data_IF_583889650629
#
_entry.id   IF_583889650629
#
_cell.length_a   1.000
_cell.length_b   1.000
_cell.length_c   1.000
_cell.angle_alpha   90.00
_cell.angle_beta   90.00
_cell.angle_gamma   90.00
#
_symmetry.space_group_name_H-M   'P 1'
#
loop_
_entity.id
_entity.type
_entity.pdbx_description
1 polymer ?
#
# COMPACT_ATOMS: atom_id res chain seq x y z
N UNK A 1 -17.43 1.04 -33.93
CA UNK A 1 -17.10 2.61 -34.09
C UNK A 1 -17.27 2.45 -32.63
N UNK A 2 -15.93 3.47 -32.22
CA UNK A 2 -16.07 3.99 -31.01
C UNK A 2 -17.03 4.71 -30.78
N UNK A 3 -17.37 4.71 -29.09
CA UNK A 3 -18.54 5.88 -29.09
C UNK A 3 -17.23 6.95 -28.16
N UNK A 4 -17.07 8.40 -28.78
CA UNK A 4 -16.20 9.24 -27.89
C UNK A 4 -17.47 9.52 -26.60
N UNK A 5 -16.41 10.40 -25.89
CA UNK A 5 -16.77 11.11 -24.54
C UNK A 5 -17.55 9.74 -23.21
N UNK A 6 -16.99 9.53 -22.43
CA UNK A 6 -17.68 9.22 -21.29
C UNK A 6 -17.65 10.41 -20.31
N UNK A 7 -17.71 11.43 -20.11
CA UNK A 7 -17.59 12.65 -19.45
C UNK A 7 -17.43 12.13 -17.74
N UNK A 8 -16.78 12.63 -17.43
CA UNK A 8 -16.52 12.03 -15.83
C UNK A 8 -18.06 11.55 -15.01
N UNK A 9 -19.08 12.40 -15.42
CA UNK A 9 -20.47 12.07 -15.17
C UNK A 9 -21.28 10.61 -14.99
N UNK A 10 -20.30 10.09 -15.88
CA UNK A 10 -21.01 8.47 -16.46
C UNK A 10 -19.76 7.71 -15.21
N UNK A 11 -18.51 8.19 -14.97
CA UNK A 11 -17.88 7.30 -14.02
C UNK A 11 -18.61 7.75 -12.53
N UNK A 12 -18.87 9.22 -12.16
CA UNK A 12 -19.52 9.12 -10.95
C UNK A 12 -20.75 8.41 -10.49
N UNK A 13 -21.70 7.98 -11.63
CA UNK A 13 -22.97 7.13 -11.87
C UNK A 13 -22.59 5.54 -11.39
N UNK A 14 -21.33 5.25 -11.78
CA UNK A 14 -21.35 3.57 -11.14
C UNK A 14 -20.96 3.75 -9.86
N UNK A 15 -20.48 4.57 -9.25
CA UNK A 15 -19.79 4.59 -8.02
C UNK A 15 -20.93 4.38 -6.95
N UNK A 16 -20.97 2.96 -6.53
CA UNK A 16 -22.53 2.43 -5.39
C UNK A 16 -22.35 2.70 -4.03
N UNK A 17 -21.29 4.06 -3.60
CA UNK A 17 -21.44 4.64 -2.69
C UNK A 17 -21.94 6.37 -2.25
N UNK A 18 -22.46 6.45 -1.12
CA UNK A 18 -23.13 7.87 -1.39
C UNK A 18 -22.31 9.15 -0.95
N UNK A 19 -22.26 10.16 -1.82
CA UNK A 19 -22.01 11.16 -1.52
C UNK A 19 -20.29 11.73 -0.82
N UNK A 20 -19.81 11.93 0.31
CA UNK A 20 -18.95 12.31 1.19
C UNK A 20 -18.38 11.02 1.01
N UNK A 21 -18.78 9.94 1.53
CA UNK A 21 -17.93 8.76 1.43
C UNK A 21 -17.34 8.51 0.35
N UNK A 22 -17.73 8.51 -0.85
CA UNK A 22 -17.50 8.43 -2.74
C UNK A 22 -16.13 9.60 -2.70
N UNK A 23 -16.18 10.83 -2.11
CA UNK A 23 -15.44 11.71 -2.22
C UNK A 23 -13.71 10.78 -1.08
N UNK A 24 -14.23 10.72 -0.43
CA UNK A 24 -13.32 10.26 0.87
C UNK A 24 -12.54 8.99 0.01
N UNK A 25 -12.86 8.32 -0.49
CA UNK A 25 -12.56 6.81 -0.86
C UNK A 25 -11.33 7.35 -2.18
N UNK A 26 -12.18 8.31 -2.72
CA UNK A 26 -11.84 8.27 -4.13
C UNK A 26 -10.56 9.27 -3.75
N UNK A 27 -10.39 10.57 -2.73
CA UNK A 27 -9.26 10.88 -2.23
C UNK A 27 -7.76 10.37 -1.82
N UNK A 28 -8.43 9.22 -1.01
CA UNK A 28 -7.65 8.00 -0.32
C UNK A 28 -6.82 7.23 -1.23
N UNK A 29 -7.54 6.94 -2.69
CA UNK A 29 -6.60 6.03 -3.46
C UNK A 29 -5.91 7.20 -4.68
N UNK A 30 -6.62 8.98 -4.79
CA UNK A 30 -5.42 9.65 -4.93
C UNK A 30 -4.37 9.75 -4.43
N UNK A 31 -4.31 9.89 -2.97
CA UNK A 31 -2.87 10.00 -2.08
C UNK A 31 -2.20 8.68 -2.52
N UNK A 32 -3.11 7.19 -2.53
CA UNK A 32 -2.12 5.86 -3.09
C UNK A 32 -1.24 6.49 -4.34
N UNK A 33 -2.03 6.76 -5.25
CA UNK A 33 -1.14 6.94 -6.24
C UNK A 33 -0.16 8.13 -6.08
N UNK A 34 0.34 8.95 -5.26
CA UNK A 34 0.77 10.15 -5.01
C UNK A 34 1.64 9.71 -3.83
N UNK A 35 1.66 9.06 -3.08
CA UNK A 35 2.55 8.51 -1.94
C UNK A 35 4.12 7.73 -2.62
N UNK A 36 4.03 6.89 -3.81
CA UNK A 36 5.53 6.49 -4.18
C UNK A 36 5.92 7.54 -5.06
N UNK A 37 5.44 8.97 -5.14
CA UNK A 37 6.13 10.17 -5.59
C UNK A 37 7.00 11.06 -4.79
N UNK A 38 6.95 10.17 -3.29
CA UNK A 38 7.68 10.68 -1.94
C UNK A 38 9.14 9.86 -2.36
N UNK A 39 9.41 9.17 -2.86
CA UNK A 39 10.32 7.93 -2.75
C UNK A 39 11.28 8.49 -3.83
N UNK A 40 10.66 9.24 -5.24
CA UNK A 40 11.64 9.90 -6.65
C UNK A 40 11.63 11.38 -5.60
N UNK A 41 11.08 12.13 -5.17
CA UNK A 41 11.35 13.69 -4.67
C UNK A 41 12.47 13.09 -3.32
N UNK A 42 12.34 11.96 -2.45
CA UNK A 42 13.67 12.05 -1.00
C UNK A 42 14.78 11.68 -2.06
N UNK A 43 14.67 10.62 -2.74
CA UNK A 43 15.77 10.00 -3.85
C UNK A 43 16.75 11.00 -4.32
N UNK A 44 16.10 12.17 -5.14
CA UNK A 44 16.70 13.36 -5.76
C UNK A 44 17.33 14.17 -4.84
N UNK A 45 16.54 14.39 -3.75
CA UNK A 45 16.70 15.66 -2.75
C UNK A 45 17.97 14.89 -2.12
N UNK A 46 18.08 13.65 -1.71
CA UNK A 46 19.26 13.21 -0.93
C UNK A 46 20.13 11.92 -1.71
N UNK A 47 20.43 12.66 -2.78
CA UNK A 47 21.02 11.93 -4.18
C UNK A 47 22.35 11.14 -3.54
N UNK A 48 23.03 12.45 -2.92
CA UNK A 48 25.12 12.47 -2.58
C UNK A 48 25.04 11.11 -1.68
N UNK A 49 24.04 11.60 -0.46
CA UNK A 49 24.24 10.32 0.28
C UNK A 49 23.64 8.44 0.13
N UNK A 50 22.69 8.78 -0.89
CA UNK A 50 21.81 7.24 -1.22
C UNK A 50 23.39 7.04 -2.12
N UNK A 51 24.20 7.74 -3.16
CA UNK A 51 24.93 7.01 -3.52
C UNK A 51 26.49 6.71 -3.16
N UNK A 52 26.10 7.67 -1.85
CA UNK A 52 27.54 6.80 -0.98
C UNK A 52 26.97 5.80 -0.03
N UNK A 53 25.74 5.25 0.34
CA UNK A 53 24.60 4.83 1.30
C UNK A 53 24.38 3.41 0.52
N UNK A 54 24.06 3.38 -0.16
CA UNK A 54 23.24 2.21 -0.87
C UNK A 54 23.62 2.00 -2.55
N UNK A 55 23.81 0.17 -3.25
CA UNK A 55 24.21 -0.01 -4.70
C UNK A 55 23.52 0.72 -5.51
N UNK A 56 22.34 0.92 -5.64
CA UNK A 56 21.77 1.43 -7.06
C UNK A 56 20.22 2.77 -5.98
N UNK A 57 20.97 3.40 -6.20
CA UNK A 57 19.60 4.26 -5.83
C UNK A 57 18.31 4.63 -6.69
N UNK A 58 19.49 4.33 -8.48
CA UNK A 58 18.88 4.53 -9.62
C UNK A 58 16.90 4.19 -9.43
N UNK A 59 17.18 2.21 -8.66
CA UNK A 59 16.22 1.32 -8.64
C UNK A 59 14.60 2.16 -7.76
N UNK A 60 14.69 3.07 -7.09
CA UNK A 60 13.76 3.64 -5.94
C UNK A 60 12.94 4.51 -7.41
N UNK A 61 13.52 5.29 -8.51
CA UNK A 61 12.65 5.65 -9.80
C UNK A 61 12.30 4.53 -10.33
N UNK A 62 12.29 3.37 -10.30
CA UNK A 62 12.02 2.08 -11.10
C UNK A 62 10.58 1.92 -9.93
N UNK A 63 11.36 1.58 -8.76
CA UNK A 63 10.61 0.64 -7.57
C UNK A 63 9.00 1.95 -7.47
N UNK A 64 9.11 3.15 -7.51
CA UNK A 64 8.42 4.34 -7.57
C UNK A 64 7.44 4.33 -8.59
N UNK A 65 7.55 4.05 -9.95
CA UNK A 65 6.97 3.85 -10.83
C UNK A 65 5.84 2.54 -11.19
N UNK A 66 6.82 1.61 -10.87
CA UNK A 66 5.81 -0.16 -10.42
C UNK A 66 4.83 0.24 -9.59
N UNK A 67 4.98 1.03 -8.13
CA UNK A 67 3.88 1.14 -7.45
C UNK A 67 3.11 1.81 -8.08
N UNK A 68 3.16 3.17 -8.67
CA UNK A 68 2.33 4.16 -8.93
C UNK A 68 1.29 3.34 -10.36
N UNK A 69 1.79 2.22 -11.25
CA UNK A 69 0.91 1.10 -12.00
C UNK A 69 0.80 0.35 -10.85
N UNK A 70 0.83 -0.36 -10.14
CA UNK A 70 0.19 -0.58 -8.99
C UNK A 70 -1.73 -0.37 -8.26
N UNK A 71 -0.90 0.87 -8.01
CA UNK A 71 -2.22 1.98 -7.71
C UNK A 71 -3.43 1.72 -8.39
N UNK A 72 -2.95 2.30 -10.23
CA UNK A 72 -3.69 2.07 -11.55
C UNK A 72 -4.71 0.99 -11.17
N UNK A 73 -4.05 -0.19 -11.56
CA UNK A 73 -4.16 -1.29 -11.24
C UNK A 73 -5.57 -1.49 -9.92
N UNK A 74 -5.33 -1.21 -9.21
CA UNK A 74 -6.61 -1.36 -7.45
C UNK A 74 -7.14 -0.29 -7.80
N UNK A 75 -7.07 0.62 -8.05
CA UNK A 75 -8.04 1.60 -8.92
C UNK A 75 -9.13 1.21 -9.81
N UNK A 76 -8.71 0.38 -10.85
CA UNK A 76 -8.96 -0.08 -11.34
C UNK A 76 -9.99 -1.06 -10.98
N UNK A 77 -9.81 -1.93 -10.52
CA UNK A 77 -10.23 -3.06 -9.64
C UNK A 77 -11.47 -2.62 -8.83
N UNK A 78 -11.09 -1.62 -8.00
CA UNK A 78 -12.17 -0.95 -7.49
C UNK A 78 -13.60 -0.13 -7.69
N UNK A 79 -12.96 0.29 -9.08
CA UNK A 79 -13.76 0.89 -10.24
C UNK A 79 -14.89 -0.22 -10.56
N UNK A 80 -14.19 -2.04 -11.35
CA UNK A 80 -14.74 -2.97 -11.42
C UNK A 80 -16.06 -3.60 -10.40
N UNK A 81 -15.68 -3.20 -8.86
CA UNK A 81 -16.16 -3.55 -7.85
C UNK A 81 -17.07 -2.39 -7.54
N UNK A 82 -17.41 -1.51 -8.36
CA UNK A 82 -18.36 0.16 -7.82
C UNK A 82 -17.70 0.51 -7.00
N UNK A 83 -17.30 0.79 -6.54
CA UNK A 83 -16.05 0.84 -5.21
C UNK A 83 -16.47 0.31 -3.48
N UNK A 84 -17.55 0.09 -4.10
CA UNK A 84 -18.31 -0.72 -3.13
C UNK A 84 -17.65 -1.87 -2.44
N UNK A 85 -17.15 -2.02 -1.64
CA UNK A 85 -16.51 -3.39 -1.31
C UNK A 85 -17.58 -4.06 -0.32
N UNK A 86 -17.28 -5.16 -0.30
CA UNK A 86 -18.34 -6.26 0.05
C UNK A 86 -17.75 -8.03 0.34
N UNK A 87 -17.87 -8.93 0.87
CA UNK A 87 -17.33 -9.97 0.73
C UNK A 87 -17.52 -10.63 -0.04
N UNK A 88 -18.21 -10.37 -0.91
CA UNK A 88 -18.56 -10.80 -2.85
C UNK A 88 -17.52 -10.31 -3.67
N UNK A 89 -17.13 -8.88 -3.61
CA UNK A 89 -16.54 -8.42 -4.42
C UNK A 89 -15.13 -8.70 -4.80
N UNK A 90 -14.71 -8.90 -5.94
CA UNK A 90 -13.51 -9.13 -6.53
C UNK A 90 -12.24 -8.93 -5.29
N UNK A 91 -12.09 -7.47 -5.33
CA UNK A 91 -11.33 -6.96 -4.03
C UNK A 91 -11.14 -7.68 -3.15
N UNK A 92 -12.45 -7.73 -2.53
CA UNK A 92 -12.48 -8.05 -1.06
C UNK A 92 -11.97 -9.86 -1.29
N UNK A 93 -12.54 -10.82 -2.11
CA UNK A 93 -12.31 -12.07 -1.76
C UNK A 93 -10.98 -12.56 -2.39
N UNK A 94 -9.81 -11.71 -2.85
CA UNK A 94 -9.07 -11.80 -3.33
C UNK A 94 -8.90 -12.21 -4.87
N UNK A 95 -10.05 -12.40 -5.48
CA UNK A 95 -9.89 -13.26 -6.90
C UNK A 95 -9.73 -12.29 -7.85
N UNK A 96 -9.80 -10.93 -7.75
CA UNK A 96 -10.04 -9.80 -8.82
C UNK A 96 -8.32 -9.82 -9.50
N UNK A 97 -8.31 -9.88 -10.69
CA UNK A 97 -7.49 -9.60 -11.63
C UNK A 97 -6.76 -9.02 -11.80
N UNK A 98 -7.68 -6.81 -11.87
CA UNK A 98 -6.80 -6.02 -11.37
C UNK A 98 -5.84 -5.45 -10.14
N UNK A 99 -6.26 -6.57 -9.24
CA UNK A 99 -6.18 -6.48 -7.73
C UNK A 99 -4.85 -7.60 -7.64
N UNK A 100 -4.87 -8.64 -8.42
CA UNK A 100 -3.50 -9.26 -8.53
C UNK A 100 -2.45 -8.68 -8.72
N UNK A 101 -2.56 -7.96 -10.30
CA UNK A 101 -2.04 -7.10 -10.43
C UNK A 101 -1.17 -6.27 -9.72
N UNK A 102 -1.72 -5.51 -8.94
CA UNK A 102 -1.77 -3.96 -7.78
C UNK A 102 -0.24 -4.98 -7.38
N UNK A 103 -0.74 -5.68 -6.47
CA UNK A 103 0.20 -6.64 -5.72
C UNK A 103 1.21 -6.54 -5.81
N UNK A 104 0.72 -7.39 -7.02
CA UNK A 104 2.35 -8.13 -8.31
C UNK A 104 3.33 -6.89 -8.11
N UNK A 105 2.60 -5.45 -9.22
CA UNK A 105 3.35 -4.47 -9.20
C UNK A 105 4.09 -3.53 -7.82
N UNK A 106 2.97 -3.94 -6.94
CA UNK A 106 3.77 -3.29 -4.82
C UNK A 106 4.68 -4.38 -4.81
N UNK A 107 5.09 -5.13 -4.97
CA UNK A 107 5.75 -6.63 -4.35
C UNK A 107 7.02 -6.21 -5.07
N UNK A 108 6.73 -5.73 -6.53
CA UNK A 108 7.86 -5.84 -7.54
C UNK A 108 8.81 -4.41 -6.88
N UNK A 109 7.93 -3.31 -6.76
CA UNK A 109 8.75 -2.01 -6.26
C UNK A 109 9.37 -2.30 -5.44
N UNK A 110 8.63 -3.11 -4.18
CA UNK A 110 9.47 -3.35 -2.90
C UNK A 110 10.40 -4.40 -2.96
N UNK A 111 10.92 -5.23 -3.95
CA UNK A 111 12.22 -6.17 -4.29
C UNK A 111 13.07 -4.86 -5.32
N UNK A 112 12.47 -4.22 -5.69
CA UNK A 112 13.52 -3.23 -6.64
C UNK A 112 14.21 -2.27 -5.61
N UNK A 113 13.61 -1.74 -4.15
CA UNK A 113 13.95 -0.99 -3.17
C UNK A 113 15.05 -2.12 -2.61
N UNK A 114 14.66 -3.48 -2.27
CA UNK A 114 15.57 -4.63 -1.58
C UNK A 114 17.04 -4.82 -2.65
N UNK A 115 17.01 -4.61 -4.40
CA UNK A 115 17.83 -4.85 -4.50
C UNK A 115 18.39 -3.30 -4.91
N UNK A 116 18.22 -2.50 -4.71
CA UNK A 116 18.67 -0.99 -4.81
C UNK A 116 19.57 -0.87 -3.52
N UNK A 117 18.93 -1.39 -2.25
CA UNK A 117 19.99 -1.53 -0.73
C UNK A 117 21.09 -2.39 -0.64
N UNK A 118 20.47 -3.61 -1.21
CA UNK A 118 21.88 -4.89 -1.60
C UNK A 118 22.37 -4.71 -2.13
N UNK A 119 22.41 -4.42 -3.67
CA UNK A 119 23.04 -4.77 -4.85
C UNK A 119 22.70 -6.48 -5.18
N UNK A 120 24.32 -6.72 -5.61
CA UNK A 120 24.35 -8.18 -6.25
C UNK A 120 24.26 -9.12 -5.27
N UNK A 121 23.49 -8.73 -3.90
CA UNK A 121 23.89 -9.96 -2.94
C UNK A 121 22.81 -11.52 -3.49
N UNK A 122 23.17 -12.32 -3.91
CA UNK A 122 22.64 -13.15 -4.33
C UNK A 122 21.42 -13.82 -3.67
N UNK A 123 21.59 -13.56 -1.96
CA UNK A 123 20.56 -14.41 -1.82
C UNK A 123 19.24 -13.29 -1.31
N UNK A 124 19.38 -12.51 -1.84
CA UNK A 124 18.55 -11.04 -2.09
C UNK A 124 17.78 -11.22 -3.31
N UNK A 125 18.17 -11.16 -4.18
CA UNK A 125 18.27 -11.50 -5.90
C UNK A 125 17.33 -12.84 -5.63
N UNK A 126 17.76 -13.81 -5.13
CA UNK A 126 17.00 -14.90 -5.05
C UNK A 126 15.64 -14.68 -4.28
N UNK A 127 15.82 -14.25 -3.02
CA UNK A 127 14.92 -14.03 -2.28
C UNK A 127 13.29 -13.26 -3.06
N UNK A 128 14.04 -12.32 -3.55
CA UNK A 128 12.87 -11.39 -5.19
C UNK A 128 12.34 -12.25 -5.50
N UNK A 129 12.84 -12.77 -6.46
CA UNK A 129 12.61 -13.55 -8.04
C UNK A 129 11.79 -14.63 -7.40
N UNK A 130 12.01 -14.93 -6.10
CA UNK A 130 11.23 -16.54 -5.81
C UNK A 130 9.67 -15.56 -5.16
N UNK A 131 10.14 -14.32 -4.57
CA UNK A 131 8.74 -13.74 -4.17
C UNK A 131 8.06 -13.55 -5.07
N UNK A 132 8.23 -12.68 -6.14
CA UNK A 132 7.72 -12.66 -7.86
C UNK A 132 7.09 -13.60 -8.38
N UNK A 133 7.76 -14.63 -7.95
CA UNK A 133 6.48 -15.93 -8.61
C UNK A 133 5.68 -16.75 -7.99
N UNK A 134 6.42 -16.42 -6.66
CA UNK A 134 5.50 -17.06 -5.30
C UNK A 134 4.06 -16.32 -5.75
N UNK A 135 4.39 -14.83 -5.70
CA UNK A 135 2.98 -14.02 -5.55
C UNK A 135 1.42 -13.96 -6.27
N UNK A 136 1.85 -14.30 -7.73
CA UNK A 136 0.35 -14.37 -8.28
C UNK A 136 0.13 -15.95 -8.49
N UNK A 137 1.25 -16.89 -8.02
CA UNK A 137 0.29 -18.57 -8.20
C UNK A 137 -0.17 -18.63 -6.68
N UNK A 138 0.11 -17.85 -5.70
CA UNK A 138 -0.60 -17.64 -4.01
C UNK A 138 -1.62 -17.45 -4.09
N UNK A 139 -1.86 -15.78 -5.02
CA UNK A 139 -2.76 -15.52 -5.58
C UNK A 139 -3.99 -16.31 -6.12
N UNK A 140 -4.05 -17.08 -7.21
CA UNK A 140 -4.58 -17.71 -8.20
C UNK A 140 -4.91 -19.14 -6.68
N UNK A 141 -3.92 -19.67 -6.26
CA UNK A 141 -4.47 -21.00 -5.71
C UNK A 141 -4.99 -20.70 -4.15
N UNK A 142 -5.14 -19.02 -4.13
CA UNK A 142 -5.68 -18.42 -2.75
C UNK A 142 -5.50 -19.44 -1.72
N UNK A 143 -3.57 -19.40 -1.81
CA UNK A 143 -3.07 -19.54 -0.46
C UNK A 143 -1.83 -18.54 0.08
N UNK A 144 -2.43 -18.08 1.08
CA UNK A 144 -1.35 -17.51 1.77
C UNK A 144 -1.16 -15.84 0.85
N UNK A 145 -1.95 -15.72 0.30
CA UNK A 145 -1.44 -14.04 -1.16
C UNK A 145 -0.87 -12.99 -0.34
N UNK A 146 -0.48 -12.62 0.72
CA UNK A 146 0.25 -11.48 1.16
C UNK A 146 1.78 -12.30 1.68
N UNK A 147 1.91 -13.84 1.48
CA UNK A 147 2.81 -14.44 2.53
C UNK A 147 4.60 -13.66 1.46
N UNK A 148 4.27 -13.79 0.04
CA UNK A 148 5.30 -12.79 -1.32
C UNK A 148 5.41 -11.38 -0.55
N UNK A 149 4.80 -11.01 -0.43
CA UNK A 149 4.46 -9.12 -0.05
C UNK A 149 5.03 -8.79 0.71
N UNK A 150 4.91 -9.96 2.29
CA UNK A 150 5.36 -10.29 3.70
C UNK A 150 6.82 -10.12 3.86
N UNK A 151 7.50 -11.19 3.17
CA UNK A 151 8.53 -11.62 2.90
C UNK A 151 9.75 -10.65 2.27
N UNK A 152 9.38 -9.72 1.48
CA UNK A 152 10.06 -8.89 0.49
C UNK A 152 9.85 -7.48 1.29
N UNK A 153 8.49 -7.36 1.66
CA UNK A 153 8.52 -6.02 3.16
C UNK A 153 9.71 -5.93 4.07
N UNK A 154 9.80 -7.64 5.23
CA UNK A 154 10.43 -7.56 5.77
C UNK A 154 12.12 -7.68 5.62
N UNK A 155 12.18 -8.40 4.65
CA UNK A 155 13.72 -7.49 3.83
C UNK A 155 14.38 -5.99 3.35
N UNK A 156 13.34 -5.37 2.91
CA UNK A 156 13.31 -4.50 2.88
C UNK A 156 13.42 -3.61 3.78
N UNK A 157 12.72 -3.81 5.08
CA UNK A 157 12.81 -2.95 6.68
C UNK A 157 13.94 -3.36 7.04
N UNK A 158 14.61 -4.55 6.81
CA UNK A 158 16.10 -4.96 7.34
C UNK A 158 17.04 -3.91 6.45
N UNK A 159 17.12 -4.53 5.46
CA UNK A 159 18.34 -3.45 4.34
C UNK A 159 17.99 -1.89 4.49
N UNK A 160 16.78 -1.61 4.53
CA UNK A 160 16.72 0.01 5.14
C UNK A 160 17.21 0.10 6.41
N UNK A 161 17.27 -0.81 7.57
CA UNK A 161 17.62 -0.11 8.82
C UNK A 161 19.01 -0.29 8.76
N UNK A 162 19.81 -1.11 7.87
CA UNK A 162 21.28 -1.48 7.85
C UNK A 162 22.12 -0.07 6.84
N UNK A 163 21.29 -0.12 5.96
CA UNK A 163 21.23 1.35 5.04
C UNK A 163 21.42 2.46 5.67
N UNK A 164 20.25 2.78 6.87
CA UNK A 164 20.19 3.97 7.03
C UNK A 164 20.23 4.59 8.62
N UNK A 165 20.31 2.92 9.17
CA UNK A 165 20.58 3.38 10.93
C UNK A 165 19.29 3.69 11.94
N UNK A 166 18.00 4.09 10.97
CA UNK A 166 16.76 4.42 11.67
C UNK A 166 15.48 3.66 10.90
N UNK A 167 15.58 3.20 12.59
CA UNK A 167 14.40 2.28 13.01
C UNK A 167 13.16 2.07 12.58
N UNK A 168 12.90 3.82 12.13
CA UNK A 168 11.21 4.15 11.91
C UNK A 168 11.09 3.13 10.32
N UNK A 169 11.85 2.51 9.79
CA UNK A 169 12.01 1.75 8.58
C UNK A 169 11.00 0.18 8.80
N UNK A 170 10.74 0.02 9.98
CA UNK A 170 9.92 -0.91 10.55
C UNK A 170 8.57 -0.70 10.77
N UNK A 171 8.25 0.68 11.15
CA UNK A 171 6.77 1.46 11.17
C UNK A 171 5.82 0.83 10.15
N UNK A 172 5.95 0.91 9.32
CA UNK A 172 5.58 0.27 8.13
C UNK A 172 4.58 -1.11 8.44
N UNK A 173 5.34 -1.95 9.63
CA UNK A 173 4.41 -3.74 9.61
C UNK A 173 2.90 -2.81 10.41
N UNK A 174 3.24 -1.87 11.64
CA UNK A 174 1.96 -1.27 12.13
C UNK A 174 1.55 -1.12 11.17
N UNK A 175 1.31 -0.12 10.03
CA UNK A 175 0.16 0.39 8.83
C UNK A 175 -0.36 -1.14 8.63
N UNK A 176 0.94 -2.13 8.06
CA UNK A 176 -0.05 -3.60 7.25
C UNK A 176 -1.14 -4.02 8.24
N UNK A 177 -0.77 -3.74 10.08
CA UNK A 177 -1.85 -4.64 10.99
C UNK A 177 -2.92 -3.06 11.18
N UNK A 178 -3.02 -1.80 11.07
CA UNK A 178 -4.21 -1.23 10.84
C UNK A 178 -4.77 -1.68 9.57
N UNK A 179 -3.75 -1.73 7.99
CA UNK A 179 -4.90 -1.83 7.20
C UNK A 179 -5.90 -3.32 7.33
N UNK A 180 -5.06 -4.19 8.07
CA UNK A 180 -5.89 -5.26 8.28
C UNK A 180 -6.66 -4.95 9.40
N UNK A 181 -7.45 -4.21 9.74
CA UNK A 181 -8.16 -4.22 11.03
C UNK A 181 -8.93 -2.88 10.44
N UNK A 182 -8.72 -2.63 9.71
CA UNK A 182 -9.57 -1.28 8.89
C UNK A 182 -10.81 -2.03 8.02
N UNK A 183 -9.81 -3.24 7.21
CA UNK A 183 -10.28 -3.72 6.03
C UNK A 183 -11.36 -5.08 6.50
N UNK A 184 -10.78 -6.17 7.68
CA UNK A 184 -12.13 -6.65 8.30
C UNK A 184 -13.14 -5.82 9.25
N UNK A 185 -13.37 -4.59 9.69
CA UNK A 185 -14.07 -3.83 10.24
C UNK A 185 -14.80 -3.85 9.02
N UNK A 186 -14.49 -3.22 7.89
CA UNK A 186 -15.15 -2.66 7.13
C UNK A 186 -15.82 -3.88 6.10
N UNK A 187 -15.53 -4.96 6.17
CA UNK A 187 -16.10 -6.36 5.26
C UNK A 187 -17.42 -6.37 6.78
N UNK A 188 -17.27 -6.43 8.18
CA UNK A 188 -18.11 -7.03 9.20
C UNK A 188 -19.01 -6.30 9.24
N UNK A 189 -18.85 -4.57 9.09
CA UNK A 189 -19.81 -3.89 9.11
C UNK A 189 -20.55 -3.09 7.97
N UNK A 190 -19.98 -2.89 6.66
CA UNK A 190 -20.03 -2.43 5.72
C UNK A 190 -20.37 -0.89 5.81
N UNK A 191 -19.22 -1.00 6.52
CA UNK A 191 -19.24 0.99 6.77
C UNK A 191 -17.56 1.30 5.80
N UNK A 192 -18.22 2.02 4.31
CA UNK A 192 -17.25 2.18 3.29
C UNK A 192 -16.21 3.59 3.52
N UNK A 193 -16.49 4.05 4.46
CA UNK A 193 -15.73 4.97 5.19
C UNK A 193 -14.17 4.16 5.71
N UNK A 194 -14.43 2.89 6.31
CA UNK A 194 -13.37 2.14 6.13
C UNK A 194 -12.38 1.65 5.33
N UNK A 195 -12.79 1.87 4.44
CA UNK A 195 -12.05 1.92 3.02
C UNK A 195 -11.25 2.60 2.43
N UNK A 196 -11.25 4.07 2.74
CA UNK A 196 -10.12 5.11 2.49
C UNK A 196 -9.53 4.88 3.77
N UNK A 197 -9.89 4.64 4.83
CA UNK A 197 -8.56 4.09 6.15
C UNK A 197 -7.40 2.66 5.86
N UNK A 198 -8.51 1.97 5.28
CA UNK A 198 -7.64 0.54 4.73
C UNK A 198 -6.60 1.23 3.31
N UNK A 199 -7.24 2.19 2.61
CA UNK A 199 -6.10 2.42 1.72
C UNK A 199 -5.26 3.38 1.67
N UNK A 200 -5.25 3.76 2.67
CA UNK A 200 -4.50 5.51 3.15
C UNK A 200 -3.66 4.44 4.00
N UNK A 201 -3.59 3.60 4.91
CA UNK A 201 -3.02 2.93 6.01
C UNK A 201 -1.82 1.70 4.78
N UNK A 202 -2.88 1.29 3.50
CA UNK A 202 -1.67 0.30 3.25
C UNK A 202 -0.66 0.99 2.24
N UNK A 203 -1.10 2.29 1.81
CA UNK A 203 -0.04 3.04 0.96
C UNK A 203 0.82 3.88 1.71
N UNK A 204 1.14 4.03 2.96
CA UNK A 204 1.61 4.77 3.77
C UNK A 204 2.65 4.63 4.35
N UNK A 205 3.58 3.44 3.82
CA UNK A 205 4.72 2.77 4.26
C UNK A 205 5.64 3.31 3.76
N UNK A 206 5.70 4.36 2.90
CA UNK A 206 7.11 4.51 1.85
C UNK A 206 7.10 6.03 2.78
N UNK A 207 6.38 6.98 3.60
CA UNK A 207 6.80 7.89 4.45
C UNK A 207 7.53 7.59 5.38
N UNK A 208 7.81 6.10 6.14
CA UNK A 208 8.26 5.97 6.94
C UNK A 208 10.01 5.60 6.43
N UNK A 209 9.61 5.08 4.97
CA UNK A 209 11.12 5.16 4.58
C UNK A 209 12.14 6.17 4.10
N UNK A 210 10.98 6.91 3.38
CA UNK A 210 11.65 8.95 3.48
C UNK A 210 12.20 9.14 4.43
N UNK A 211 11.42 9.31 5.49
CA UNK A 211 11.73 9.37 6.48
C UNK A 211 13.35 9.01 7.21
N UNK A 212 13.42 7.39 7.40
CA UNK A 212 14.80 6.88 7.54
C UNK A 212 15.73 7.40 6.95
N UNK A 213 15.65 7.55 5.45
CA UNK A 213 16.44 8.46 4.15
C UNK A 213 17.36 9.87 4.98
N UNK A 214 16.11 10.49 5.40
CA UNK A 214 16.31 12.19 5.68
C UNK A 214 17.17 11.83 7.17
N UNK A 215 16.44 11.27 7.88
CA UNK A 215 17.25 11.07 9.30
C UNK A 215 18.68 10.30 9.05
N UNK A 216 19.25 9.39 8.19
CA UNK A 216 20.03 8.72 8.30
C UNK A 216 21.25 9.85 7.35
N UNK A 217 20.76 10.68 6.59
CA UNK A 217 21.56 11.75 5.69
C UNK A 217 21.77 13.09 6.46
N UNK A 218 20.90 13.04 7.44
CA UNK A 218 20.91 14.18 8.84
C UNK A 218 21.81 13.51 9.71
N UNK A 219 22.12 12.62 9.96
CA UNK A 219 23.11 11.55 11.12
C UNK A 219 21.89 11.62 12.36
N UNK A 220 20.98 11.82 12.43
CA UNK A 220 20.02 12.20 13.50
C UNK A 220 18.77 10.95 13.32
N UNK A 221 19.11 9.74 13.47
CA UNK A 221 18.38 8.83 13.39
C UNK A 221 17.49 8.47 14.84
N UNK A 222 15.84 8.01 14.74
CA UNK A 222 15.89 7.48 16.05
C UNK A 222 16.23 6.71 16.59
N UNK A 223 15.33 6.44 17.96
CA UNK A 223 15.96 5.40 18.62
C UNK A 223 14.62 4.18 18.81
N UNK A 224 15.29 3.10 18.65
CA UNK A 224 14.54 1.99 19.15
C UNK A 224 13.34 2.16 20.47
N UNK A 225 13.80 2.65 20.89
CA UNK A 225 12.16 3.28 22.29
C UNK A 225 11.24 4.17 21.09
N UNK A 226 11.50 5.05 20.38
CA UNK A 226 11.06 5.83 19.80
C UNK A 226 9.60 4.76 18.85
N UNK A 227 10.86 4.01 18.02
CA UNK A 227 9.84 3.02 17.00
C UNK A 227 8.98 2.11 17.70
N UNK A 228 10.06 1.44 19.07
CA UNK A 228 8.58 0.39 20.13
C UNK A 228 7.49 1.68 20.37
N UNK A 229 7.67 2.53 20.98
CA UNK A 229 6.45 3.94 21.54
C UNK A 229 5.45 3.88 20.35
N UNK A 230 5.51 4.50 19.28
CA UNK A 230 4.68 4.22 17.99
C UNK A 230 4.05 2.91 17.72
N UNK A 231 4.89 1.25 17.87
CA UNK A 231 4.71 0.41 17.39
C UNK A 231 3.37 0.04 18.64
N UNK A 232 3.60 0.20 19.80
CA UNK A 232 2.70 -0.01 21.31
C UNK A 232 1.89 0.70 21.26
N UNK A 233 1.54 2.27 20.93
CA UNK A 233 0.44 3.54 20.99
C UNK A 233 -0.31 2.99 19.97
N UNK A 234 0.33 3.39 19.09
CA UNK A 234 -0.52 2.63 18.09
C UNK A 234 -1.44 1.71 17.92
N UNK A 235 -0.76 0.71 17.73
CA UNK A 235 -1.60 -0.66 18.37
C UNK A 235 -2.40 -0.59 19.41
N UNK A 236 -2.22 -0.11 20.74
CA UNK A 236 -3.37 0.28 21.61
C UNK A 236 -4.32 0.57 21.20
N UNK A 237 -4.03 2.17 20.19
CA UNK A 237 -4.79 2.60 19.45
C UNK A 237 -6.13 2.22 18.71
N UNK A 238 -5.27 2.07 17.85
CA UNK A 238 -6.18 0.72 16.86
C UNK A 238 -7.17 -0.47 17.64
N UNK A 239 -6.65 -1.30 18.65
CA UNK A 239 -7.46 -2.08 19.10
C UNK A 239 -8.48 -1.07 20.04
N UNK A 240 -8.17 0.00 20.66
CA UNK A 240 -9.56 0.76 21.33
C UNK A 240 -10.62 1.01 20.56
N UNK A 241 -9.95 1.59 19.02
CA UNK A 241 -10.71 2.26 17.98
C UNK A 241 -11.25 0.96 17.08
N UNK A 242 -11.09 -0.05 17.46
CA UNK A 242 -12.17 -1.06 16.87
C UNK A 242 -13.39 -1.39 17.53
N UNK A 243 -14.00 -1.26 18.72
CA UNK A 243 -14.98 -0.77 19.59
C UNK A 243 -15.74 0.14 18.81
N UNK A 244 -15.22 1.16 18.76
CA UNK A 244 -15.91 2.36 17.70
C UNK A 244 -16.30 2.09 15.89
N UNK A 245 -15.08 1.29 15.67
CA UNK A 245 -15.49 0.64 14.23
C UNK A 245 -16.88 0.04 13.78
N UNK A 246 -16.44 -0.94 14.73
CA UNK A 246 -17.81 -1.72 14.80
C UNK A 246 -19.21 -1.17 15.22
N UNK A 247 -19.52 -0.40 15.69
CA UNK A 247 -20.51 0.48 15.67
C UNK A 247 -21.07 1.63 14.57
N UNK A 248 -19.76 1.89 13.44
CA UNK A 248 -20.33 2.06 12.21
C UNK A 248 -21.72 1.92 11.73
N UNK A 249 -22.42 2.47 11.10
CA UNK A 249 -23.78 2.13 10.31
C UNK A 249 -22.90 1.13 9.02
N UNK A 250 -23.66 0.41 8.60
CA UNK A 250 -23.46 0.26 6.81
C UNK A 250 -23.67 1.49 6.20
N UNK A 251 -22.94 1.81 4.96
CA UNK A 251 -22.73 3.14 3.81
C UNK A 251 -23.98 2.17 3.07
N UNK A 252 -24.97 3.21 2.81
CA UNK A 252 -25.94 3.28 1.71
C UNK A 252 -25.52 2.80 0.47
N UNK A 253 -26.05 2.04 -0.05
CA UNK A 253 -25.78 1.86 -1.68
C UNK A 253 -26.67 2.33 -2.22
N UNK A 254 -26.11 2.99 -3.60
CA UNK A 254 -26.78 3.56 -4.87
C UNK A 254 -27.13 2.82 -5.82
N UNK A 255 -28.53 2.02 -5.45
CA UNK A 255 -29.18 1.05 -6.52
C UNK A 255 -29.27 2.36 -7.46
N UNK A 256 -28.58 2.65 -8.50
CA UNK A 256 -29.49 3.90 -10.11
C UNK A 256 -30.11 2.67 -10.74
N UNK A 257 -31.05 2.48 -10.83
CA UNK A 257 -31.98 1.82 -11.59
C UNK A 257 -32.06 1.91 -12.78
N UNK A 258 -31.49 1.09 -13.43
CA UNK A 258 -31.18 1.09 -15.11
C UNK A 258 -32.91 0.80 -15.36
N UNK A 259 -33.09 2.41 -16.25
CA UNK A 259 -34.31 2.41 -17.00
C UNK A 259 -33.62 2.02 -18.56
#
# INVERSE_FOLDING_TARGET
MASPDKPAAKVLAEIEIRGLEAVWVLLAHLYAILVPIVLVLVTNHHWDYLVATIHAPVLFYVAALLMVAGSTFEIAQNAIDNWYLTPETASANGVGFCDMFAFWFFTAGQALIAVGLAGDAWWVVATVVVALIWFPISYLTQTGHFGASGVVGILVAILGYQAFGDPVVILPFFLAFATMAFFTALLETGAQVLHGFTTIAASSGIWFFAWAMHNGDAGTPNSWLFAATILVIGAAAVATARQLMMRLPASERVVTSSV
#
